data_IF_733322221795
#
_entry.id   IF_733322221795
#
_cell.length_a   1.000
_cell.length_b   1.000
_cell.length_c   1.000
_cell.angle_alpha   90.00
_cell.angle_beta   90.00
_cell.angle_gamma   90.00
#
_symmetry.space_group_name_H-M   'P 1'
#
loop_
_entity.id
_entity.type
_entity.pdbx_description
1 polymer ?
#
# COMPACT_ATOMS: atom_id res chain seq x y z
N UNK A 1 26.51 8.31 -12.11
CA UNK A 1 25.04 8.95 -12.11
C UNK A 1 23.90 7.12 -12.00
N UNK A 2 23.35 7.72 -10.27
CA UNK A 2 22.70 6.39 -9.84
C UNK A 2 21.26 6.21 -11.06
N UNK A 3 21.19 4.89 -11.06
CA UNK A 3 19.52 4.59 -12.11
C UNK A 3 18.67 5.35 -11.31
N UNK A 4 17.98 5.63 -12.27
CA UNK A 4 16.74 6.28 -11.28
C UNK A 4 16.13 5.09 -10.92
N UNK A 5 15.57 4.81 -9.30
CA UNK A 5 14.72 3.92 -8.95
C UNK A 5 13.75 3.94 -9.38
N UNK A 6 12.30 3.18 -9.39
CA UNK A 6 11.34 2.59 -9.92
C UNK A 6 10.31 3.60 -9.21
N UNK A 7 10.20 4.54 -8.16
CA UNK A 7 9.32 5.89 -7.73
C UNK A 7 9.96 6.79 -8.86
N UNK A 8 11.41 6.98 -9.30
CA UNK A 8 11.69 8.24 -10.08
C UNK A 8 11.01 7.85 -11.51
N UNK A 9 11.31 6.59 -11.84
CA UNK A 9 10.53 6.32 -13.14
C UNK A 9 9.23 6.69 -13.42
N UNK A 10 8.11 6.25 -12.08
CA UNK A 10 6.95 6.73 -11.63
C UNK A 10 6.86 8.25 -11.73
N UNK A 11 7.87 9.27 -11.26
CA UNK A 11 7.86 10.38 -11.29
C UNK A 11 7.81 11.09 -12.52
N UNK A 12 8.58 10.78 -13.33
CA UNK A 12 9.03 10.97 -14.73
C UNK A 12 7.71 10.75 -15.67
N UNK A 13 6.95 9.54 -15.39
CA UNK A 13 5.81 9.31 -16.18
C UNK A 13 4.93 10.49 -16.01
N UNK A 14 4.54 10.64 -14.81
CA UNK A 14 3.38 11.82 -13.99
C UNK A 14 3.80 13.29 -14.90
N UNK A 15 5.39 13.32 -14.92
CA UNK A 15 5.79 14.52 -15.34
C UNK A 15 5.50 14.78 -16.99
N UNK A 16 6.18 13.75 -17.22
CA UNK A 16 5.64 13.63 -19.45
C UNK A 16 4.10 13.64 -19.28
N UNK A 17 4.03 13.33 -18.47
CA UNK A 17 2.10 12.75 -19.09
C UNK A 17 1.51 14.19 -18.39
N UNK A 18 1.65 14.80 -17.47
CA UNK A 18 1.10 15.88 -17.04
C UNK A 18 1.37 17.20 -18.06
N UNK A 19 2.56 17.31 -18.31
CA UNK A 19 3.29 18.35 -19.73
C UNK A 19 2.33 17.94 -20.65
N UNK A 20 1.90 16.65 -21.26
CA UNK A 20 1.14 16.26 -22.67
C UNK A 20 -0.04 16.83 -22.45
N UNK A 21 -0.47 16.36 -20.87
CA UNK A 21 -2.04 17.33 -20.75
C UNK A 21 -2.40 18.28 -21.10
N UNK A 22 -1.02 19.37 -20.46
CA UNK A 22 -1.55 20.57 -20.19
C UNK A 22 -1.08 21.02 -21.92
N UNK A 23 -0.31 20.85 -22.64
CA UNK A 23 -0.26 21.14 -24.28
C UNK A 23 -1.36 20.65 -25.21
N UNK A 24 -1.57 19.66 -24.64
CA UNK A 24 -3.25 19.19 -25.40
C UNK A 24 -4.45 20.41 -25.14
N UNK A 25 -4.37 20.20 -23.91
CA UNK A 25 -5.59 21.37 -23.18
C UNK A 25 -5.55 23.26 -23.82
N UNK A 26 -4.22 23.62 -23.92
CA UNK A 26 -4.13 24.93 -24.85
C UNK A 26 -4.11 24.72 -25.98
N UNK A 27 -3.89 23.34 -26.94
CA UNK A 27 -3.95 23.13 -28.30
C UNK A 27 -5.70 23.74 -28.16
N UNK A 28 -6.25 22.70 -27.57
CA UNK A 28 -7.82 22.53 -28.03
C UNK A 28 -8.22 23.71 -27.70
N UNK A 29 -7.63 24.64 -26.49
CA UNK A 29 -8.43 26.19 -26.48
C UNK A 29 -8.51 26.92 -27.68
N UNK A 30 -7.00 26.63 -28.37
CA UNK A 30 -6.71 27.62 -29.50
C UNK A 30 -7.40 26.99 -30.29
N UNK A 31 -7.59 25.99 -30.78
CA UNK A 31 -8.28 25.40 -31.75
C UNK A 31 -10.03 25.85 -31.93
N UNK A 32 -11.07 26.02 -30.72
CA UNK A 32 -12.38 26.13 -30.56
C UNK A 32 -12.02 27.83 -30.52
N UNK A 33 -11.05 28.36 -30.13
CA UNK A 33 -11.41 29.54 -29.74
C UNK A 33 -10.99 30.31 -31.42
N UNK A 34 -10.49 29.95 -32.11
CA UNK A 34 -10.15 30.13 -33.70
C UNK A 34 -11.42 29.84 -34.48
N UNK A 35 -11.61 28.83 -34.52
CA UNK A 35 -13.04 28.34 -35.02
C UNK A 35 -14.37 29.16 -34.43
N UNK A 36 -14.50 29.43 -33.49
CA UNK A 36 -15.28 30.51 -33.02
C UNK A 36 -15.13 31.77 -33.26
N UNK A 37 -14.62 32.32 -33.99
CA UNK A 37 -14.09 33.55 -33.59
C UNK A 37 -13.88 33.53 -35.16
N UNK A 38 -13.87 32.85 -36.67
CA UNK A 38 -13.90 32.74 -37.96
C UNK A 38 -15.70 32.80 -37.99
N UNK A 39 -16.54 31.73 -37.22
CA UNK A 39 -18.07 31.75 -36.66
C UNK A 39 -18.61 33.42 -36.89
N UNK A 40 -18.04 33.89 -35.81
CA UNK A 40 -18.63 34.94 -35.31
C UNK A 40 -18.41 36.15 -36.32
N UNK A 41 -17.52 36.15 -36.66
CA UNK A 41 -16.98 36.93 -38.04
C UNK A 41 -17.80 36.64 -38.95
N UNK A 42 -17.93 36.00 -39.55
CA UNK A 42 -18.73 34.93 -41.03
C UNK A 42 -19.68 35.84 -40.77
N UNK A 43 -20.79 35.29 -39.39
CA UNK A 43 -21.99 35.61 -38.87
C UNK A 43 -22.48 37.43 -39.01
N UNK A 44 -21.26 37.83 -38.53
CA UNK A 44 -21.36 39.34 -37.89
C UNK A 44 -21.42 39.83 -39.53
N UNK A 45 -20.52 39.59 -40.40
CA UNK A 45 -20.48 39.91 -42.07
C UNK A 45 -21.29 40.02 -42.35
N UNK A 46 -21.84 38.76 -42.39
CA UNK A 46 -23.20 38.44 -43.09
C UNK A 46 -24.61 39.34 -42.74
N UNK A 47 -24.63 39.61 -41.33
CA UNK A 47 -25.79 40.44 -40.91
C UNK A 47 -25.25 41.61 -41.01
N UNK A 48 -23.75 42.11 -41.13
CA UNK A 48 -23.94 43.89 -41.57
C UNK A 48 -23.92 43.76 -43.10
N UNK A 49 -23.63 43.24 -43.89
CA UNK A 49 -24.08 43.35 -45.04
C UNK A 49 -25.37 43.09 -46.17
N UNK A 50 -26.83 43.12 -45.32
CA UNK A 50 -27.81 42.76 -45.02
C UNK A 50 -28.31 41.96 -46.66
N UNK A 51 -27.00 40.69 -46.69
CA UNK A 51 -27.49 39.95 -47.76
C UNK A 51 -28.51 39.17 -47.44
N UNK A 52 -29.11 39.29 -48.48
CA UNK A 52 -30.31 38.02 -48.59
C UNK A 52 -29.54 36.39 -48.42
N UNK A 53 -29.85 35.65 -47.86
CA UNK A 53 -29.39 34.32 -47.63
C UNK A 53 -29.09 33.78 -48.56
N UNK A 54 -29.81 34.02 -50.19
CA UNK A 54 -29.56 33.64 -51.57
C UNK A 54 -28.70 34.18 -52.11
N UNK A 55 -27.78 35.40 -51.58
CA UNK A 55 -26.79 35.93 -51.95
C UNK A 55 -24.90 35.41 -51.55
N UNK A 56 -25.48 35.08 -50.82
CA UNK A 56 -24.44 34.12 -49.82
C UNK A 56 -24.22 32.76 -50.58
N UNK A 57 -23.52 32.44 -51.54
CA UNK A 57 -23.08 31.16 -51.76
C UNK A 57 -23.45 30.02 -50.65
N UNK A 58 -24.59 28.97 -51.23
CA UNK A 58 -24.34 27.89 -50.70
C UNK A 58 -23.51 26.97 -49.48
N UNK A 59 -22.09 27.16 -49.97
CA UNK A 59 -21.24 26.93 -49.16
C UNK A 59 -20.60 27.43 -47.78
N UNK A 60 -21.44 28.71 -47.68
CA UNK A 60 -20.90 29.55 -46.38
C UNK A 60 -22.37 29.76 -45.80
N UNK A 61 -23.26 29.50 -46.22
CA UNK A 61 -24.37 29.31 -45.45
C UNK A 61 -23.99 27.49 -44.96
N UNK A 62 -23.56 26.34 -44.97
CA UNK A 62 -23.62 25.62 -44.68
C UNK A 62 -22.43 25.31 -43.47
N UNK A 63 -21.60 26.37 -43.46
CA UNK A 63 -20.49 27.04 -42.28
C UNK A 63 -21.40 27.30 -41.05
N UNK A 64 -22.30 28.22 -41.51
CA UNK A 64 -23.14 28.56 -40.52
C UNK A 64 -24.50 27.74 -39.95
N UNK A 65 -24.52 26.42 -40.50
CA UNK A 65 -25.58 25.26 -40.31
C UNK A 65 -25.18 23.56 -39.14
N UNK A 66 -23.62 23.68 -39.13
CA UNK A 66 -23.46 23.12 -38.53
C UNK A 66 -23.56 22.78 -36.77
N UNK A 67 -23.21 22.04 -36.21
CA UNK A 67 -23.52 22.02 -34.48
C UNK A 67 -22.54 23.20 -33.86
N UNK A 68 -22.91 24.54 -34.50
CA UNK A 68 -22.38 25.28 -33.50
C UNK A 68 -22.50 26.27 -32.56
N UNK A 69 -23.96 25.59 -31.67
CA UNK A 69 -24.47 25.98 -30.78
C UNK A 69 -23.34 25.81 -29.32
N UNK A 70 -22.93 24.27 -29.80
CA UNK A 70 -22.06 23.69 -28.81
C UNK A 70 -21.11 23.78 -29.32
N UNK A 71 -20.34 24.56 -29.76
CA UNK A 71 -19.03 25.12 -29.95
C UNK A 71 -18.81 25.90 -28.81
N UNK A 72 -19.32 27.23 -28.12
CA UNK A 72 -19.56 27.76 -26.38
C UNK A 72 -19.13 26.65 -26.06
N UNK A 73 -19.78 25.82 -25.54
CA UNK A 73 -19.69 24.40 -24.48
C UNK A 73 -18.54 23.76 -24.88
N UNK A 74 -17.86 23.26 -26.05
CA UNK A 74 -16.79 22.94 -26.07
C UNK A 74 -15.58 24.09 -25.35
N UNK A 75 -15.54 24.74 -25.42
CA UNK A 75 -14.93 25.92 -25.39
C UNK A 75 -14.48 25.81 -23.53
N UNK A 76 -15.59 25.96 -23.04
CA UNK A 76 -15.81 25.53 -21.63
C UNK A 76 -15.09 24.39 -20.86
N UNK A 77 -15.87 23.21 -21.77
CA UNK A 77 -15.24 22.11 -21.51
C UNK A 77 -13.45 21.93 -21.43
N UNK A 78 -12.78 23.17 -22.90
CA UNK A 78 -11.48 22.95 -22.69
C UNK A 78 -11.16 23.75 -21.34
N UNK A 79 -11.56 24.84 -20.86
CA UNK A 79 -11.26 25.50 -19.64
C UNK A 79 -11.38 24.28 -18.93
N UNK A 80 -12.62 23.61 -18.41
CA UNK A 80 -12.29 22.84 -17.05
C UNK A 80 -11.29 21.95 -17.24
N UNK A 81 -10.73 21.39 -18.56
CA UNK A 81 -9.35 20.46 -18.50
C UNK A 81 -8.08 21.38 -17.82
N UNK A 82 -7.88 22.39 -18.13
CA UNK A 82 -6.74 22.93 -17.47
C UNK A 82 -6.48 22.87 -15.85
N UNK A 83 -7.46 23.20 -14.87
CA UNK A 83 -6.94 23.00 -13.84
C UNK A 83 -6.65 21.42 -13.72
N UNK A 84 -7.42 20.66 -13.87
CA UNK A 84 -6.90 19.09 -13.95
C UNK A 84 -5.39 18.54 -14.54
N UNK A 85 -5.13 18.99 -15.42
CA UNK A 85 -4.01 19.28 -16.46
C UNK A 85 -3.02 19.87 -15.40
N UNK A 86 -3.29 20.98 -15.13
CA UNK A 86 -2.04 21.73 -13.95
C UNK A 86 -1.90 21.18 -12.97
N UNK A 87 -2.58 20.26 -12.28
CA UNK A 87 -2.75 19.23 -11.03
C UNK A 87 -1.42 18.33 -11.10
N UNK A 88 -1.89 17.56 -12.26
CA UNK A 88 -1.45 16.29 -12.95
C UNK A 88 0.35 17.28 -13.13
N UNK A 89 0.58 17.90 -13.86
CA UNK A 89 1.59 18.77 -14.25
C UNK A 89 2.36 19.33 -13.11
N UNK A 90 1.78 19.88 -12.28
CA UNK A 90 2.62 20.35 -10.82
C UNK A 90 2.79 18.95 -9.80
N UNK A 91 1.95 18.27 -9.79
CA UNK A 91 2.53 16.68 -8.72
C UNK A 91 3.68 16.01 -9.33
N UNK A 92 3.56 15.83 -10.92
CA UNK A 92 4.52 15.26 -12.01
C UNK A 92 6.51 16.02 -11.29
N UNK A 93 5.82 17.41 -11.26
CA UNK A 93 7.00 18.32 -10.51
C UNK A 93 7.47 18.13 -9.07
N UNK A 94 6.43 17.89 -8.34
CA UNK A 94 6.51 17.66 -7.14
C UNK A 94 7.04 16.17 -6.42
N UNK A 95 6.75 15.28 -7.46
CA UNK A 95 7.50 14.33 -6.94
C UNK A 95 9.00 13.77 -7.72
N UNK A 96 9.33 14.74 -8.68
CA UNK A 96 10.16 14.43 -9.49
C UNK A 96 11.64 15.29 -8.44
N UNK A 97 11.54 16.27 -7.83
CA UNK A 97 12.21 17.10 -7.17
C UNK A 97 12.10 17.00 -6.16
N UNK A 98 10.73 17.03 -5.39
CA UNK A 98 10.92 16.89 -3.46
C UNK A 98 11.30 14.80 -2.93
N UNK A 99 10.76 14.53 -4.09
CA UNK A 99 10.61 13.39 -3.78
C UNK A 99 9.35 12.82 -3.00
N UNK A 100 8.70 13.62 -2.57
CA UNK A 100 7.23 13.40 -1.85
C UNK A 100 6.26 12.44 -2.65
N UNK A 101 6.71 11.70 -1.81
CA UNK A 101 5.70 10.22 -2.46
C UNK A 101 4.37 10.19 -1.00
N UNK A 102 3.13 10.51 -1.09
CA UNK A 102 2.65 10.21 -0.39
C UNK A 102 0.70 10.00 -0.83
N UNK A 103 0.40 8.52 -0.40
CA UNK A 103 -1.12 8.09 -0.38
C UNK A 103 -1.79 9.06 -1.16
N UNK A 104 -1.92 9.86 -0.07
CA UNK A 104 -3.03 10.97 -0.48
C UNK A 104 -2.25 12.12 -2.26
N UNK A 105 -1.68 12.02 -2.29
CA UNK A 105 -1.35 12.85 -3.91
C UNK A 105 -1.27 11.61 -5.14
N UNK A 106 -0.65 10.52 -4.47
CA UNK A 106 -1.37 9.03 -5.67
C UNK A 106 -2.69 9.38 -5.69
N UNK A 107 -3.80 8.96 -4.61
CA UNK A 107 -5.46 9.53 -4.96
C UNK A 107 -5.60 10.59 -5.68
N UNK A 108 -5.22 11.92 -5.52
CA UNK A 108 -5.56 13.04 -6.33
C UNK A 108 -5.14 13.34 -7.83
N UNK A 109 -4.02 12.55 -7.84
CA UNK A 109 -3.33 12.59 -9.41
C UNK A 109 -4.27 11.09 -10.16
N UNK A 110 -4.80 10.41 -9.50
CA UNK A 110 -5.62 9.28 -10.09
C UNK A 110 -6.67 10.16 -10.38
N UNK A 111 -7.25 10.56 -9.40
CA UNK A 111 -9.02 11.10 -9.61
C UNK A 111 -8.91 12.05 -10.36
N UNK A 112 -7.39 13.22 -10.55
CA UNK A 112 -7.52 14.22 -11.91
C UNK A 112 -6.89 13.63 -13.06
N UNK A 113 -6.63 12.75 -13.27
CA UNK A 113 -6.04 11.83 -14.34
C UNK A 113 -7.37 10.74 -15.02
N UNK A 114 -8.47 11.06 -14.16
CA UNK A 114 -9.88 10.09 -14.47
C UNK A 114 -10.70 11.30 -15.13
N UNK A 115 -10.55 12.31 -14.30
CA UNK A 115 -11.70 13.08 -15.22
C UNK A 115 -11.14 14.15 -15.94
N UNK A 116 -9.82 14.18 -16.24
CA UNK A 116 -9.45 14.44 -17.42
C UNK A 116 -9.71 13.45 -18.56
N UNK A 117 -9.56 12.24 -18.37
CA UNK A 117 -9.39 11.45 -19.82
C UNK A 117 -10.92 11.32 -20.16
N UNK A 118 -12.29 11.54 -18.83
CA UNK A 118 -12.99 11.71 -19.23
C UNK A 118 -13.59 12.74 -19.86
N UNK A 119 -13.24 14.12 -19.66
CA UNK A 119 -13.43 15.42 -19.72
C UNK A 119 -13.55 15.33 -21.50
N UNK A 120 -11.65 15.21 -21.42
CA UNK A 120 -10.93 14.97 -23.34
C UNK A 120 -11.69 13.66 -24.10
N UNK A 121 -12.89 12.69 -23.69
CA UNK A 121 -13.48 12.06 -24.37
C UNK A 121 -14.62 12.58 -24.92
N UNK A 122 -15.19 12.82 -23.70
CA UNK A 122 -16.02 13.93 -24.32
C UNK A 122 -15.85 15.22 -25.46
N UNK A 123 -15.10 16.13 -25.58
CA UNK A 123 -14.66 17.14 -26.30
C UNK A 123 -14.52 15.94 -27.58
N UNK A 124 -13.81 14.91 -27.55
CA UNK A 124 -13.40 14.17 -28.49
C UNK A 124 -14.67 14.33 -29.49
N UNK A 125 -16.15 12.90 -28.50
CA UNK A 125 -17.29 12.34 -29.10
C UNK A 125 -17.60 13.79 -29.73
N UNK A 126 -17.90 14.71 -29.29
CA UNK A 126 -19.06 15.84 -29.99
C UNK A 126 -18.07 17.21 -30.66
N UNK A 127 -16.85 17.06 -30.58
CA UNK A 127 -16.45 18.16 -31.23
C UNK A 127 -15.34 17.28 -32.39
N UNK A 128 -14.99 16.11 -32.77
CA UNK A 128 -13.99 15.36 -33.41
C UNK A 128 -13.70 16.00 -34.51
N UNK A 129 -14.69 16.95 -35.49
CA UNK A 129 -14.77 17.64 -36.99
C UNK A 129 -13.96 18.60 -36.83
N UNK A 130 -14.01 19.27 -35.39
CA UNK A 130 -13.34 20.25 -35.89
C UNK A 130 -11.71 20.77 -35.56
N UNK A 131 -11.48 19.40 -35.05
CA UNK A 131 -9.51 19.33 -34.86
C UNK A 131 -8.46 18.61 -35.94
N UNK A 132 -9.34 18.51 -37.22
CA UNK A 132 -8.39 18.10 -38.67
C UNK A 132 -7.56 16.84 -38.43
N UNK A 133 -7.18 16.68 -37.16
CA UNK A 133 -5.73 15.95 -37.08
C UNK A 133 -5.66 15.05 -36.11
N UNK A 134 -5.52 13.53 -36.55
CA UNK A 134 -5.66 12.39 -36.08
C UNK A 134 -4.33 12.16 -34.68
N UNK A 135 -3.32 12.57 -35.01
CA UNK A 135 -2.25 12.87 -34.23
C UNK A 135 -2.15 14.04 -32.80
N UNK A 136 -3.15 14.72 -32.81
CA UNK A 136 -3.32 15.78 -31.63
C UNK A 136 -4.57 15.24 -30.88
N UNK A 137 -5.12 14.02 -31.08
CA UNK A 137 -5.53 12.77 -30.40
C UNK A 137 -5.25 12.51 -29.28
N UNK A 138 -4.15 11.60 -30.16
CA UNK A 138 -3.06 10.66 -28.84
C UNK A 138 -2.66 10.86 -27.96
N UNK A 139 -2.68 12.83 -28.07
CA UNK A 139 -1.71 13.42 -27.08
C UNK A 139 -2.45 13.44 -25.08
N UNK A 140 -3.06 13.58 -25.42
CA UNK A 140 -4.01 13.78 -24.15
C UNK A 140 -4.76 12.50 -23.60
N UNK A 141 -4.56 11.26 -24.16
CA UNK A 141 -4.80 9.81 -24.04
C UNK A 141 -3.53 9.56 -22.90
N UNK A 142 -2.52 9.69 -23.86
CA UNK A 142 -1.10 9.16 -23.79
C UNK A 142 -0.41 9.83 -22.37
N UNK A 143 -1.19 11.50 -22.41
CA UNK A 143 -1.15 12.31 -20.95
C UNK A 143 -1.79 11.60 -19.80
N UNK A 144 -3.16 11.38 -19.57
CA UNK A 144 -3.82 10.96 -18.73
C UNK A 144 -3.59 9.72 -18.26
N UNK A 145 -2.92 8.71 -19.31
CA UNK A 145 -2.72 7.66 -19.09
C UNK A 145 -1.59 7.23 -18.45
N UNK A 146 -0.51 7.91 -18.77
CA UNK A 146 0.76 7.94 -18.12
C UNK A 146 0.53 8.74 -16.82
N UNK A 147 0.13 9.67 -16.51
CA UNK A 147 -0.32 9.99 -15.32
C UNK A 147 -0.97 8.74 -14.12
N UNK A 148 -2.30 8.37 -14.77
CA UNK A 148 -2.84 7.35 -14.36
C UNK A 148 -2.51 6.07 -13.53
N UNK A 149 -1.22 5.47 -14.74
CA UNK A 149 -0.45 4.30 -14.21
C UNK A 149 0.82 4.95 -13.16
N UNK A 150 1.02 6.36 -13.25
CA UNK A 150 2.49 6.05 -12.35
C UNK A 150 1.43 6.82 -11.37
N UNK A 151 0.22 6.78 -11.08
CA UNK A 151 -0.70 6.79 -9.51
C UNK A 151 -0.86 5.49 -9.41
N UNK A 152 -1.30 4.63 -9.93
CA UNK A 152 -1.57 3.13 -9.46
C UNK A 152 -0.12 2.74 -9.08
N UNK A 153 0.91 2.81 -9.61
CA UNK A 153 2.36 2.08 -8.99
C UNK A 153 2.48 2.37 -7.80
N UNK A 154 2.07 3.95 -7.40
CA UNK A 154 2.48 4.46 -6.17
C UNK A 154 1.47 3.78 -4.85
N UNK A 155 0.46 3.90 -5.22
CA UNK A 155 -0.48 3.27 -4.71
C UNK A 155 -0.62 1.58 -4.42
N UNK A 156 -0.33 0.69 -5.36
CA UNK A 156 0.22 -0.20 -5.30
C UNK A 156 1.39 -0.72 -4.53
N UNK A 157 2.57 0.32 -4.46
CA UNK A 157 4.02 0.15 -3.73
C UNK A 157 3.35 0.38 -2.45
N UNK A 158 2.41 1.27 -2.24
CA UNK A 158 1.90 2.09 -0.88
C UNK A 158 1.24 1.33 0.08
N UNK A 159 0.57 0.32 -0.74
CA UNK A 159 -0.07 -0.93 -0.11
C UNK A 159 0.64 -1.86 0.84
N UNK A 160 1.89 -2.35 0.17
CA UNK A 160 2.70 -2.97 0.42
C UNK A 160 3.78 -2.64 1.81
N UNK A 161 3.84 -1.40 1.83
CA UNK A 161 4.60 -0.83 2.63
C UNK A 161 3.74 -0.19 4.01
N UNK A 162 2.74 -1.06 4.21
CA UNK A 162 1.85 -0.95 5.96
C UNK A 162 2.52 -0.97 7.14
N UNK A 163 3.97 -1.50 7.03
CA UNK A 163 4.48 -2.14 8.33
C UNK A 163 5.97 -1.36 8.39
N UNK A 164 5.91 0.40 7.72
CA UNK A 164 7.17 0.91 8.83
C UNK A 164 6.44 1.95 9.69
N UNK A 165 5.01 1.77 10.20
CA UNK A 165 5.62 2.42 11.50
C UNK A 165 6.79 2.12 12.39
N UNK A 166 7.40 3.36 12.17
CA UNK A 166 8.74 3.36 12.96
C UNK A 166 8.78 2.78 14.37
N UNK A 167 9.16 1.70 14.55
CA UNK A 167 9.18 0.73 15.74
C UNK A 167 9.90 1.36 16.78
N UNK A 168 8.51 2.15 17.32
CA UNK A 168 8.79 2.42 19.25
C UNK A 168 9.19 1.45 19.99
N UNK A 169 10.53 1.34 20.36
CA UNK A 169 11.10 0.93 21.23
C UNK A 169 10.87 0.74 22.57
N UNK A 170 10.13 -1.02 22.67
CA UNK A 170 9.86 -0.67 24.04
C UNK A 170 10.60 -0.97 24.92
N UNK A 171 11.03 -0.17 25.77
CA UNK A 171 11.61 -0.36 27.00
C UNK A 171 10.91 -0.91 28.53
N UNK A 172 11.38 -1.89 28.93
CA UNK A 172 11.13 -2.98 30.17
C UNK A 172 12.06 -2.51 31.13
N UNK A 173 11.51 -2.21 32.42
CA UNK A 173 12.03 -1.70 33.63
C UNK A 173 12.06 -3.01 34.44
N UNK A 174 13.04 -3.51 34.85
CA UNK A 174 12.67 -5.06 36.07
C UNK A 174 12.61 -4.53 37.11
N UNK A 175 12.51 -3.35 37.84
CA UNK A 175 11.60 -2.84 38.78
C UNK A 175 9.83 -3.00 38.93
N UNK A 176 9.40 -2.99 37.83
CA UNK A 176 7.95 -2.88 37.35
C UNK A 176 7.43 -3.69 36.76
N UNK A 177 7.66 -5.46 36.98
CA UNK A 177 7.03 -6.12 36.19
C UNK A 177 5.77 -6.05 36.21
N UNK A 178 4.70 -6.10 36.70
CA UNK A 178 3.79 -6.15 36.84
C UNK A 178 2.48 -4.91 35.84
N UNK A 179 3.73 -3.94 35.96
CA UNK A 179 3.31 -2.73 34.69
C UNK A 179 4.14 -3.29 33.30
N UNK A 180 4.94 -3.65 33.07
CA UNK A 180 5.70 -4.44 32.24
C UNK A 180 4.51 -5.21 31.42
N UNK A 181 3.81 -6.33 31.98
CA UNK A 181 3.24 -7.22 31.35
C UNK A 181 1.80 -6.00 30.69
N UNK A 182 1.48 -5.61 31.25
CA UNK A 182 0.46 -4.66 30.54
C UNK A 182 1.23 -3.65 29.48
N UNK A 183 2.29 -3.09 29.31
CA UNK A 183 2.80 -2.08 28.68
C UNK A 183 2.92 -3.38 27.42
N UNK A 184 3.29 -4.88 27.17
CA UNK A 184 4.18 -5.57 26.24
C UNK A 184 2.31 -5.96 25.65
N UNK A 185 1.34 -6.61 26.42
CA UNK A 185 0.29 -6.73 25.74
C UNK A 185 -0.24 -5.71 25.41
N UNK A 186 -0.41 -4.46 25.74
CA UNK A 186 -1.18 -3.59 24.78
C UNK A 186 -0.20 -2.76 23.74
N UNK A 187 1.20 -2.91 23.75
CA UNK A 187 1.85 -2.29 22.53
C UNK A 187 2.58 -3.62 21.93
N UNK A 188 2.81 -4.48 22.41
CA UNK A 188 3.33 -5.47 21.42
C UNK A 188 2.40 -6.16 21.21
N UNK A 189 1.71 -7.06 22.21
CA UNK A 189 0.31 -8.25 21.44
C UNK A 189 -0.83 -7.70 20.67
N UNK A 190 -1.16 -6.03 21.40
CA UNK A 190 -1.86 -5.66 20.28
C UNK A 190 -2.20 -5.38 19.34
N UNK A 191 -0.49 -5.41 18.35
CA UNK A 191 -0.28 -4.81 17.04
C UNK A 191 0.26 -6.53 16.74
N UNK A 192 -0.30 -7.36 16.72
CA UNK A 192 0.25 -8.71 16.40
C UNK A 192 -1.18 -9.12 15.87
N UNK A 193 -1.85 -9.66 14.76
CA UNK A 193 -2.44 -10.93 14.27
C UNK A 193 -2.24 -11.63 13.65
N UNK A 194 -2.95 -12.98 13.17
CA UNK A 194 -3.10 -13.60 12.34
C UNK A 194 -2.71 -14.82 13.04
N UNK A 195 -1.41 -15.09 12.33
CA UNK A 195 -0.56 -16.36 12.68
C UNK A 195 0.66 -15.97 12.98
N UNK A 196 0.76 -16.62 14.60
CA UNK A 196 2.09 -15.74 15.53
C UNK A 196 3.07 -17.19 15.80
N UNK A 197 4.57 -16.83 15.81
CA UNK A 197 5.29 -17.99 15.42
C UNK A 197 6.51 -16.96 16.33
N UNK A 198 6.90 -18.01 17.46
CA UNK A 198 7.53 -17.68 18.39
C UNK A 198 9.02 -18.44 18.59
N UNK A 199 10.03 -17.74 18.19
CA UNK A 199 11.53 -18.50 19.05
C UNK A 199 11.71 -18.16 19.92
N UNK A 200 11.80 -19.59 20.95
CA UNK A 200 12.76 -19.04 22.11
C UNK A 200 13.29 -20.20 23.16
N UNK A 201 14.65 -20.50 23.27
CA UNK A 201 15.07 -21.56 23.50
C UNK A 201 15.20 -21.87 24.73
N UNK A 202 14.23 -20.47 25.69
CA UNK A 202 14.14 -20.73 27.08
C UNK A 202 12.74 -20.86 27.48
N UNK A 203 12.07 -21.06 26.66
CA UNK A 203 10.77 -21.37 26.63
C UNK A 203 10.37 -22.42 28.09
N UNK A 204 9.64 -22.46 28.74
CA UNK A 204 9.49 -22.94 30.13
C UNK A 204 7.99 -23.00 31.06
N UNK A 205 7.73 -23.39 31.99
CA UNK A 205 6.70 -23.50 32.73
C UNK A 205 6.19 -21.78 32.04
N UNK A 206 6.96 -20.96 32.73
CA UNK A 206 7.07 -19.65 33.16
C UNK A 206 6.83 -18.64 31.78
N UNK A 207 7.26 -19.26 30.61
CA UNK A 207 7.00 -18.67 29.43
C UNK A 207 5.33 -19.00 29.37
N UNK A 208 4.91 -19.91 29.65
CA UNK A 208 2.63 -20.57 29.13
C UNK A 208 2.66 -19.36 30.12
N UNK A 209 3.11 -19.11 31.47
CA UNK A 209 2.06 -18.30 32.54
C UNK A 209 1.68 -16.93 31.80
N UNK A 210 3.60 -16.83 31.57
CA UNK A 210 3.47 -14.96 30.60
C UNK A 210 2.82 -14.92 29.39
N UNK A 211 2.57 -15.70 28.25
CA UNK A 211 2.08 -15.91 27.05
C UNK A 211 0.64 -15.39 27.21
N UNK A 212 -0.14 -16.76 28.03
CA UNK A 212 -1.70 -16.63 28.18
C UNK A 212 -1.96 -14.77 28.85
N UNK A 213 -1.14 -14.36 29.45
CA UNK A 213 -1.02 -12.99 30.43
C UNK A 213 -1.18 -12.03 29.16
N UNK A 214 -0.08 -12.44 28.35
CA UNK A 214 0.19 -11.34 27.59
C UNK A 214 -1.03 -11.19 25.82
N UNK A 215 -1.53 -12.82 26.04
CA UNK A 215 -2.62 -12.76 24.75
C UNK A 215 -3.88 -12.82 25.32
N UNK A 216 -4.33 -12.62 26.29
CA UNK A 216 -5.71 -12.54 26.90
C UNK A 216 -6.44 -11.52 26.60
N UNK A 217 -5.63 -10.15 26.51
CA UNK A 217 -6.73 -9.22 25.98
C UNK A 217 -6.74 -9.03 24.33
N UNK A 218 -6.18 -9.99 23.78
CA UNK A 218 -6.34 -9.73 22.09
C UNK A 218 -6.41 -10.77 21.56
N UNK A 219 -6.78 -12.45 21.95
CA UNK A 219 -7.76 -13.54 21.48
C UNK A 219 -8.26 -13.46 19.96
N UNK A 220 -8.86 -12.77 20.38
CA UNK A 220 -9.95 -12.33 18.51
C UNK A 220 -9.07 -12.33 17.56
N UNK A 221 -7.67 -11.83 17.81
CA UNK A 221 -6.60 -11.63 16.78
C UNK A 221 -6.35 -12.42 16.33
N UNK A 222 -5.95 -13.25 17.00
CA UNK A 222 -5.18 -14.85 16.33
C UNK A 222 -5.91 -15.68 15.97
N UNK A 223 -4.72 -16.54 14.84
CA UNK A 223 -5.48 -18.13 14.21
C UNK A 223 -4.66 -18.58 14.77
N UNK A 224 -3.44 -18.39 14.86
CA UNK A 224 -2.67 -19.88 15.47
C UNK A 224 -1.33 -19.13 16.06
N UNK A 225 -1.31 -20.16 16.95
CA UNK A 225 0.50 -19.40 17.93
C UNK A 225 1.44 -20.68 17.72
N UNK A 226 2.21 -20.62 16.93
CA UNK A 226 3.49 -21.70 16.53
C UNK A 226 4.58 -21.07 17.42
N UNK A 227 5.44 -22.17 18.13
CA UNK A 227 6.38 -22.01 19.13
C UNK A 227 7.77 -23.36 18.97
N UNK A 228 8.65 -22.52 18.74
CA UNK A 228 10.17 -23.29 18.92
C UNK A 228 11.22 -23.05 19.96
N UNK A 229 11.25 -24.41 20.43
CA UNK A 229 11.37 -24.37 22.16
C UNK A 229 12.78 -25.24 22.01
N UNK A 230 13.55 -25.21 23.04
CA UNK A 230 14.61 -26.06 23.30
C UNK A 230 14.18 -27.61 24.40
N UNK A 231 14.68 -28.44 24.00
CA UNK A 231 14.25 -29.70 24.98
C UNK A 231 14.35 -29.33 26.46
N UNK A 232 15.81 -29.01 27.04
CA UNK A 232 15.77 -29.18 28.16
C UNK A 232 15.21 -28.35 29.34
N UNK A 233 14.41 -27.89 29.11
CA UNK A 233 13.26 -27.37 30.02
C UNK A 233 11.89 -28.16 29.94
N UNK A 234 11.51 -28.47 29.35
CA UNK A 234 10.29 -29.64 28.74
C UNK A 234 9.99 -30.84 29.48
N UNK A 235 10.28 -30.78 30.98
CA UNK A 235 9.49 -31.38 31.96
C UNK A 235 8.56 -31.97 32.05
N UNK A 236 8.05 -32.65 33.09
CA UNK A 236 6.40 -33.85 32.74
C UNK A 236 6.06 -32.58 33.79
N UNK A 237 5.99 -31.58 34.29
CA UNK A 237 5.19 -30.43 34.68
C UNK A 237 4.58 -29.78 33.49
N UNK A 238 5.88 -29.08 32.55
CA UNK A 238 5.30 -28.61 31.41
C UNK A 238 4.71 -29.16 31.12
N UNK A 239 4.68 -30.70 30.56
CA UNK A 239 3.89 -31.49 29.79
C UNK A 239 2.26 -30.88 30.03
N UNK A 240 1.87 -31.51 31.85
CA UNK A 240 0.61 -30.94 31.57
C UNK A 240 0.12 -29.74 31.30
N UNK A 241 0.85 -28.75 32.08
CA UNK A 241 0.77 -27.38 31.98
C UNK A 241 0.02 -26.96 30.49
N UNK A 242 1.05 -27.65 29.29
CA UNK A 242 1.10 -27.82 27.31
C UNK A 242 -0.01 -28.01 27.53
N UNK A 243 -0.84 -29.62 28.12
CA UNK A 243 -1.87 -29.67 27.56
C UNK A 243 -2.89 -29.02 27.59
N UNK A 244 -3.23 -28.50 28.93
CA UNK A 244 -4.06 -27.02 29.52
C UNK A 244 -3.97 -26.22 28.41
N UNK A 245 -3.09 -25.78 28.42
CA UNK A 245 -3.05 -24.58 27.76
C UNK A 245 -3.49 -24.43 26.23
N UNK A 246 -2.98 -25.94 25.18
CA UNK A 246 -3.69 -26.37 24.09
C UNK A 246 -4.74 -26.29 23.94
N UNK A 247 -5.30 -26.69 25.29
CA UNK A 247 -6.79 -27.24 25.06
C UNK A 247 -7.72 -25.22 25.17
N UNK A 248 -7.32 -24.73 26.38
CA UNK A 248 -7.75 -23.58 26.55
C UNK A 248 -7.75 -22.50 25.18
N UNK A 249 -6.41 -22.95 24.14
CA UNK A 249 -6.74 -22.22 23.30
C UNK A 249 -7.17 -22.42 22.19
N UNK A 250 -7.43 -23.97 22.02
CA UNK A 250 -8.29 -24.60 21.26
C UNK A 250 -9.81 -24.40 21.13
N UNK A 251 -10.65 -24.18 22.94
CA UNK A 251 -11.70 -24.05 23.23
C UNK A 251 -11.80 -22.63 22.55
N UNK A 252 -11.14 -21.84 22.48
CA UNK A 252 -11.34 -20.39 21.96
C UNK A 252 -10.93 -20.01 20.37
N UNK A 253 -10.99 -21.33 19.54
CA UNK A 253 -10.26 -21.20 18.34
C UNK A 253 -9.28 -20.85 17.69
N UNK A 254 -8.26 -20.76 18.41
CA UNK A 254 -6.60 -20.39 18.23
C UNK A 254 -6.07 -22.13 18.46
N UNK A 255 -5.36 -22.45 17.39
CA UNK A 255 -4.46 -23.22 17.23
C UNK A 255 -3.34 -23.18 17.93
N UNK A 256 -2.97 -24.07 18.51
CA UNK A 256 -1.67 -23.60 19.03
C UNK A 256 -0.69 -25.33 19.11
N UNK A 257 0.92 -25.15 18.76
CA UNK A 257 1.30 -25.96 18.35
C UNK A 257 2.72 -26.05 18.69
N UNK A 258 3.75 -26.78 19.68
CA UNK A 258 5.16 -26.60 19.89
C UNK A 258 5.97 -27.78 19.09
N UNK A 259 6.90 -26.80 19.06
CA UNK A 259 8.29 -27.95 18.55
C UNK A 259 9.05 -27.76 19.49
N UNK A 260 10.47 -28.60 19.21
CA UNK A 260 11.65 -28.63 20.22
C UNK A 260 12.51 -29.00 19.00
N UNK A 261 13.72 -28.33 18.78
CA UNK A 261 14.79 -28.07 18.32
C UNK A 261 16.04 -29.22 18.10
N UNK A 262 16.43 -29.60 17.11
CA UNK A 262 17.90 -30.43 17.99
C UNK A 262 18.62 -29.51 18.66
N UNK A 263 19.27 -30.13 19.03
CA UNK A 263 20.37 -29.45 20.64
C UNK A 263 21.53 -28.76 19.71
N UNK A 264 22.02 -29.75 17.94
CA UNK A 264 22.88 -28.97 17.06
C UNK A 264 22.06 -27.44 16.76
N UNK A 265 20.78 -27.50 16.44
CA UNK A 265 20.77 -26.13 15.75
C UNK A 265 19.84 -25.35 17.22
N UNK A 266 19.36 -25.92 18.06
CA UNK A 266 18.82 -25.13 19.33
C UNK A 266 20.37 -23.98 20.00
N UNK A 267 21.80 -24.94 19.89
CA UNK A 267 22.90 -24.40 20.37
C UNK A 267 23.16 -23.04 19.67
N UNK A 268 23.02 -23.19 18.15
CA UNK A 268 23.72 -22.30 17.32
C UNK A 268 22.15 -20.96 17.60
N UNK A 269 21.25 -21.07 17.94
CA UNK A 269 20.21 -20.05 17.72
C UNK A 269 20.33 -19.25 19.11
N UNK A 270 20.75 -18.13 19.26
CA UNK A 270 20.81 -17.36 20.34
C UNK A 270 19.81 -15.70 20.16
N UNK A 271 19.25 -16.24 19.02
CA UNK A 271 17.88 -14.85 18.57
C UNK A 271 16.74 -15.00 19.26
N UNK A 272 15.97 -14.84 19.83
CA UNK A 272 14.35 -14.69 20.76
C UNK A 272 13.80 -13.92 19.89
N UNK A 273 12.48 -14.17 19.06
CA UNK A 273 11.67 -13.65 18.02
C UNK A 273 10.15 -13.95 18.30
N UNK A 274 9.41 -13.06 17.80
CA UNK A 274 7.91 -12.45 17.62
C UNK A 274 7.52 -12.17 16.54
N UNK A 275 6.91 -12.95 15.78
CA UNK A 275 6.62 -12.91 14.44
C UNK A 275 5.18 -13.18 14.63
N UNK A 276 4.77 -12.28 13.54
CA UNK A 276 3.64 -12.43 12.62
C UNK A 276 3.51 -12.09 11.19
N UNK A 277 2.12 -11.95 10.53
CA UNK A 277 2.01 -11.81 8.98
C UNK A 277 2.99 -10.33 8.50
N UNK A 278 2.95 -9.21 9.27
CA UNK A 278 3.07 -8.23 9.03
C UNK A 278 4.16 -7.74 10.25
N UNK A 279 4.72 -8.14 10.49
CA UNK A 279 5.87 -7.79 11.44
C UNK A 279 6.40 -8.72 12.17
N UNK A 280 7.79 -8.50 12.49
CA UNK A 280 8.59 -9.61 13.50
C UNK A 280 9.33 -8.13 14.33
N UNK A 281 9.76 -8.90 15.81
CA UNK A 281 10.50 -8.42 17.05
C UNK A 281 11.43 -9.64 17.79
N UNK A 282 12.52 -8.40 18.22
CA UNK A 282 13.49 -9.46 18.94
C UNK A 282 12.82 -9.40 20.03
N UNK A 283 12.67 -10.00 20.54
CA UNK A 283 12.37 -9.77 22.49
C UNK A 283 13.04 -11.27 23.42
N UNK A 284 13.06 -10.56 25.01
CA UNK A 284 13.87 -11.21 25.77
C UNK A 284 13.21 -12.60 25.87
N UNK A 285 13.69 -13.16 26.54
CA UNK A 285 13.50 -14.60 27.02
C UNK A 285 11.81 -14.58 27.64
N UNK A 286 11.34 -15.18 27.08
CA UNK A 286 9.37 -14.77 27.65
C UNK A 286 8.97 -15.50 28.74
N UNK A 287 9.73 -16.10 29.37
CA UNK A 287 9.65 -16.36 30.33
C UNK A 287 10.12 -15.70 31.72
N UNK A 288 10.96 -14.46 31.38
CA UNK A 288 11.41 -13.42 32.19
C UNK A 288 11.09 -11.99 31.33
N UNK A 289 9.95 -11.87 30.54
CA UNK A 289 10.27 -10.85 29.67
C UNK A 289 9.93 -9.64 30.27
N UNK A 290 8.87 -9.75 31.62
CA UNK A 290 8.37 -8.78 32.27
C UNK A 290 9.79 -8.05 33.31
N UNK A 291 10.85 -9.14 32.95
CA UNK A 291 11.61 -8.36 34.36
C UNK A 291 13.15 -8.10 33.69
N UNK A 292 13.15 -8.61 32.53
CA UNK A 292 14.60 -8.48 31.84
C UNK A 292 14.63 -6.87 31.40
N UNK A 293 15.80 -6.07 32.12
CA UNK A 293 15.95 -4.60 30.63
C UNK A 293 16.60 -5.34 29.72
N UNK A 294 15.87 -5.29 28.95
CA UNK A 294 16.61 -5.37 27.42
C UNK A 294 15.07 -4.67 26.59
N UNK A 295 15.82 -4.17 25.45
CA UNK A 295 14.96 -3.38 24.86
C UNK A 295 14.26 -4.44 23.69
N UNK A 296 12.64 -4.19 23.39
CA UNK A 296 11.94 -4.74 22.07
C UNK A 296 12.32 -3.81 20.85
N UNK A 297 12.90 -4.76 19.66
CA UNK A 297 13.19 -3.79 18.77
C UNK A 297 12.86 -4.30 17.53
N UNK A 298 11.98 -3.86 16.91
CA UNK A 298 11.65 -4.78 15.67
C UNK A 298 13.22 -5.09 14.49
N UNK A 299 12.82 -5.95 13.89
CA UNK A 299 13.59 -6.55 12.63
C UNK A 299 12.86 -6.98 11.19
N UNK A 300 13.74 -7.53 10.49
CA UNK A 300 13.08 -7.00 9.26
C UNK A 300 12.73 -8.40 9.47
N UNK A 301 10.90 -8.17 8.72
CA UNK A 301 10.01 -9.41 9.14
C UNK A 301 10.64 -10.58 7.92
N UNK A 302 10.32 -10.29 6.53
CA UNK A 302 11.12 -11.35 5.71
C UNK A 302 12.23 -12.10 6.29
N UNK A 303 13.32 -11.65 6.87
CA UNK A 303 14.39 -12.69 7.31
C UNK A 303 13.94 -13.46 8.26
N UNK A 304 13.54 -12.58 9.13
CA UNK A 304 12.70 -13.64 10.33
C UNK A 304 11.80 -14.63 10.27
N UNK A 305 10.93 -14.73 9.46
CA UNK A 305 9.80 -15.34 8.59
C UNK A 305 10.72 -16.61 7.88
N UNK A 306 11.55 -16.24 7.27
CA UNK A 306 12.91 -17.42 6.58
C UNK A 306 13.35 -18.09 7.42
N UNK A 307 13.69 -17.50 8.69
CA UNK A 307 14.93 -18.50 9.54
C UNK A 307 13.73 -19.27 10.63
N UNK A 308 12.42 -18.76 10.80
CA UNK A 308 12.10 -19.65 11.42
C UNK A 308 11.28 -20.77 10.92
N UNK A 309 10.71 -20.72 8.91
CA UNK A 309 9.89 -21.87 8.16
C UNK A 309 11.09 -23.05 8.46
N UNK A 310 12.48 -22.07 7.98
CA UNK A 310 13.52 -22.95 7.88
C UNK A 310 13.71 -24.25 9.45
N UNK A 311 13.71 -23.76 10.22
CA UNK A 311 13.73 -24.54 11.56
C UNK A 311 12.76 -24.88 11.91
N UNK A 312 11.55 -24.80 11.40
CA UNK A 312 10.27 -25.07 12.09
C UNK A 312 9.82 -26.42 11.07
N UNK A 313 10.69 -26.33 9.61
CA UNK A 313 10.64 -28.44 9.22
C UNK A 313 11.51 -29.27 9.32
N UNK A 314 12.68 -29.01 10.32
CA UNK A 314 13.44 -29.65 10.71
C UNK A 314 13.33 -30.08 12.00
N UNK A 315 11.89 -29.37 12.81
CA UNK A 315 11.92 -29.38 14.42
C UNK A 315 10.79 -30.39 14.08
N UNK A 316 10.76 -31.14 15.74
CA UNK A 316 9.83 -32.57 15.95
C UNK A 316 8.89 -31.78 16.86
N UNK A 317 7.68 -31.87 16.48
CA UNK A 317 6.91 -31.97 17.61
C UNK A 317 6.90 -32.10 19.07
N UNK A 318 6.72 -31.55 19.79
CA UNK A 318 6.59 -32.01 21.39
C UNK A 318 5.60 -32.55 21.87
N UNK A 319 4.81 -33.28 21.31
CA UNK A 319 3.82 -34.66 21.79
C UNK A 319 4.38 -36.05 20.71
N UNK A 320 5.40 -35.71 20.03
CA UNK A 320 6.08 -36.71 19.17
C UNK A 320 7.23 -37.02 19.83
N UNK A 321 7.86 -35.71 20.38
CA UNK A 321 9.43 -36.33 21.15
C UNK A 321 9.47 -37.11 22.55
N UNK A 322 7.67 -36.86 22.96
CA UNK A 322 7.97 -37.48 24.78
C UNK A 322 7.54 -39.12 24.20
N UNK A 323 7.00 -39.69 22.88
CA UNK A 323 7.15 -41.18 22.85
C UNK A 323 8.32 -41.23 22.16
N UNK A 324 9.01 -40.70 21.53
CA UNK A 324 10.43 -41.31 21.40
C UNK A 324 11.64 -41.93 22.81
N UNK A 325 11.40 -40.71 23.71
CA UNK A 325 11.85 -40.44 24.88
C UNK A 325 11.74 -42.09 25.89
N UNK A 326 10.40 -41.98 26.05
CA UNK A 326 9.69 -43.07 26.57
C UNK A 326 9.77 -44.63 26.03
N UNK A 327 10.65 -45.01 24.78
CA UNK A 327 10.77 -46.27 24.38
C UNK A 327 12.08 -46.29 24.19
N UNK A 328 12.84 -45.43 24.83
CA UNK A 328 14.42 -45.70 24.97
C UNK A 328 14.57 -45.87 26.48
N UNK A 329 13.40 -45.90 27.40
CA UNK A 329 13.59 -46.10 29.07
C UNK A 329 13.04 -47.77 29.26
#
# INVERSE_FOLDING_TARGET
MEKPGALGIAALLVLIGGFATLMYSFYYIQQLSFNLGIYYGIQGTVSALNASKTAVGSNLLQVTQGPISTLPLGLHLSYVLVPFAVIIFALGILWLFSKAYSKAMAVVLAFASVVYLALAALLQLDFFSFTGTQLVLSGAYVGGVLALAGASYVLLRSTGKSSRRAAQQISIDPETPYSNMKILSNRLMKRLSGEIRILDMHFDVSALDNLIQLTQGNLGRYKSISVLAKADRLNSEFEKRYKDFKSELENKGIAFELRVLSEKDASKQHERMLIDENSAYKIPPLNIINKKSEHIVSIKQADAVHRFSDMWSEATRFENFKSTEHNLQ
#
